data_IF_502306491974
#
_entry.id   IF_502306491974
#
_cell.length_a   1.000
_cell.length_b   1.000
_cell.length_c   1.000
_cell.angle_alpha   90.00
_cell.angle_beta   90.00
_cell.angle_gamma   90.00
#
_symmetry.space_group_name_H-M   'P 1'
#
loop_
_entity.id
_entity.type
_entity.pdbx_description
1 polymer ?
#
# COMPACT_ATOMS: atom_id res chain seq x y z
N UNK A 1 4.12 11.53 2.76
CA UNK A 1 2.82 11.15 2.40
C UNK A 1 3.17 11.33 0.87
N UNK A 2 3.27 12.23 0.12
CA UNK A 2 3.29 12.32 -1.33
C UNK A 2 4.52 11.70 -1.93
N UNK A 3 5.39 12.19 -1.62
CA UNK A 3 6.50 10.72 -2.41
C UNK A 3 5.81 9.57 -2.29
N UNK A 4 5.92 9.05 -0.90
CA UNK A 4 5.25 7.20 -0.86
C UNK A 4 3.83 6.90 -1.95
N UNK A 5 3.00 7.93 -2.24
CA UNK A 5 2.02 7.75 -2.80
C UNK A 5 1.98 7.49 -4.16
N UNK A 6 3.37 8.14 -4.99
CA UNK A 6 3.71 8.47 -5.59
C UNK A 6 4.35 7.60 -6.21
N UNK A 7 5.77 7.06 -5.45
CA UNK A 7 6.24 6.06 -5.97
C UNK A 7 5.83 4.45 -5.91
N UNK A 8 5.15 4.57 -5.15
CA UNK A 8 4.10 3.27 -4.93
C UNK A 8 3.41 3.35 -6.32
N UNK A 9 2.21 4.47 -6.66
CA UNK A 9 1.80 4.21 -8.17
C UNK A 9 2.34 4.02 -9.14
N UNK A 10 3.87 4.86 -9.25
CA UNK A 10 4.86 4.63 -10.26
C UNK A 10 5.39 3.36 -10.29
N UNK A 11 6.03 2.76 -9.28
CA UNK A 11 6.00 1.35 -9.44
C UNK A 11 4.78 0.32 -9.97
N UNK A 12 3.58 0.32 -9.59
CA UNK A 12 2.41 0.19 -10.55
C UNK A 12 2.60 0.30 -11.93
N UNK A 13 2.63 1.22 -12.35
CA UNK A 13 2.28 1.54 -13.88
C UNK A 13 4.15 1.16 -14.13
N UNK A 14 4.70 1.25 -13.61
CA UNK A 14 6.25 0.24 -14.18
C UNK A 14 6.28 -1.10 -14.57
N UNK A 15 5.76 -2.05 -13.64
CA UNK A 15 5.22 -2.79 -13.36
C UNK A 15 4.37 -3.62 -14.77
N UNK A 16 3.38 -2.90 -14.72
CA UNK A 16 2.42 -3.64 -15.91
C UNK A 16 2.69 -3.19 -17.32
N UNK A 17 3.47 -2.07 -17.60
CA UNK A 17 4.31 -1.70 -18.90
C UNK A 17 5.18 -2.85 -19.25
N UNK A 18 5.88 -3.16 -17.77
CA UNK A 18 6.97 -4.12 -18.11
C UNK A 18 6.70 -5.53 -17.94
N UNK A 19 5.25 -6.07 -18.20
CA UNK A 19 5.01 -7.08 -17.83
C UNK A 19 5.34 -8.05 -19.04
N UNK A 20 5.34 -7.63 -20.17
CA UNK A 20 5.98 -8.24 -21.27
C UNK A 20 7.49 -8.79 -21.50
N UNK A 21 8.07 -7.58 -21.18
CA UNK A 21 9.13 -7.60 -21.09
C UNK A 21 10.66 -7.83 -19.75
N UNK A 22 11.09 -8.93 -20.31
CA UNK A 22 11.91 -9.54 -19.13
C UNK A 22 12.81 -8.62 -18.60
N UNK A 23 13.65 -7.87 -19.58
CA UNK A 23 14.50 -6.92 -18.79
C UNK A 23 13.99 -5.83 -17.82
N UNK A 24 12.51 -5.04 -18.46
CA UNK A 24 11.71 -3.78 -17.59
C UNK A 24 11.14 -4.66 -16.79
N UNK A 25 11.09 -5.42 -16.47
CA UNK A 25 10.12 -6.47 -15.57
C UNK A 25 11.73 -6.95 -14.20
N UNK A 26 12.51 -6.86 -14.14
CA UNK A 26 13.66 -6.81 -13.40
C UNK A 26 13.95 -5.91 -13.15
N UNK A 27 14.07 -4.36 -14.03
CA UNK A 27 14.05 -3.16 -13.87
C UNK A 27 13.22 -2.94 -12.60
N UNK A 28 11.72 -2.63 -13.25
CA UNK A 28 10.55 -2.36 -12.48
C UNK A 28 10.18 -3.29 -10.77
N UNK A 29 11.22 -4.88 -10.79
CA UNK A 29 11.10 -5.52 -9.64
C UNK A 29 12.23 -4.26 -8.91
N UNK A 30 13.64 -3.83 -9.25
CA UNK A 30 14.47 -3.62 -8.76
C UNK A 30 13.97 -2.02 -8.11
N UNK A 31 13.30 -1.32 -8.85
CA UNK A 31 12.28 -0.23 -8.29
C UNK A 31 11.65 -0.20 -7.35
N UNK A 32 10.92 -1.48 -7.31
CA UNK A 32 10.00 -1.01 -6.21
C UNK A 32 10.42 -2.08 -5.21
N UNK A 33 11.56 -2.61 -5.01
CA UNK A 33 12.33 -3.04 -3.64
C UNK A 33 12.54 -1.50 -3.07
N UNK A 34 12.61 -0.52 -3.37
CA UNK A 34 12.66 0.83 -3.28
C UNK A 34 11.39 1.40 -2.16
N UNK A 35 10.42 1.38 -2.44
CA UNK A 35 9.25 1.50 -2.15
C UNK A 35 8.97 1.19 -1.15
N UNK A 36 9.24 0.36 -0.28
CA UNK A 36 8.73 0.02 1.33
C UNK A 36 9.74 1.45 2.26
N UNK A 37 10.56 1.22 1.84
CA UNK A 37 11.57 2.36 2.82
C UNK A 37 11.19 3.42 2.79
N UNK A 38 10.22 4.14 1.88
CA UNK A 38 9.26 5.45 2.10
C UNK A 38 8.01 5.11 2.46
N UNK A 39 7.03 4.13 1.98
CA UNK A 39 5.73 3.64 2.62
C UNK A 39 5.58 2.86 3.26
N UNK A 40 6.16 2.26 4.30
CA UNK A 40 6.15 1.52 4.89
C UNK A 40 6.61 2.62 6.50
N UNK A 41 7.51 3.33 6.42
CA UNK A 41 8.15 4.01 7.24
C UNK A 41 6.60 4.81 7.84
N UNK A 42 5.83 5.63 6.36
CA UNK A 42 4.98 6.63 6.55
C UNK A 42 2.98 5.71 7.26
N UNK A 43 3.22 4.61 6.90
CA UNK A 43 2.26 3.53 7.53
C UNK A 43 2.25 3.13 8.52
N UNK A 44 3.11 2.83 8.95
CA UNK A 44 3.49 2.28 10.24
C UNK A 44 3.61 3.70 11.49
N UNK A 45 3.75 4.49 11.04
CA UNK A 45 3.96 5.57 12.18
C UNK A 45 2.17 6.04 12.58
N UNK A 46 1.66 6.71 10.98
CA UNK A 46 0.00 6.02 11.73
C UNK A 46 -0.85 4.76 12.37
N UNK A 47 0.22 4.10 11.98
CA UNK A 47 -0.74 2.30 12.72
C UNK A 47 -0.60 2.67 14.64
N UNK A 48 0.92 2.97 14.78
CA UNK A 48 1.29 2.92 16.04
C UNK A 48 1.24 4.25 16.82
N UNK A 49 0.64 5.38 16.27
CA UNK A 49 -0.25 6.53 17.19
C UNK A 49 -1.33 6.02 17.11
N UNK A 50 -2.50 5.39 16.62
CA UNK A 50 -3.37 5.01 16.46
C UNK A 50 -3.55 3.51 17.60
N UNK A 51 -2.98 2.97 17.53
CA UNK A 51 -2.38 1.84 18.57
C UNK A 51 -2.38 2.53 19.72
N UNK A 52 -1.32 3.59 19.84
CA UNK A 52 -1.19 4.10 21.47
C UNK A 52 -2.62 4.62 22.47
N UNK A 53 -3.63 5.56 21.18
CA UNK A 53 -4.77 5.70 21.55
C UNK A 53 -6.22 4.83 21.82
N UNK A 54 -5.98 3.36 21.44
CA UNK A 54 -6.85 2.50 21.76
C UNK A 54 -6.44 1.92 23.15
N UNK A 55 -7.81 1.37 23.63
CA UNK A 55 -8.14 0.72 24.77
C UNK A 55 -6.77 -0.40 24.66
N UNK A 56 -6.57 -0.89 23.88
CA UNK A 56 -5.71 -2.17 23.98
C UNK A 56 -4.90 -2.18 22.70
N UNK A 57 -3.78 -1.73 23.15
CA UNK A 57 -2.85 -1.96 21.53
C UNK A 57 -2.62 -3.13 20.76
N UNK A 58 -1.99 -4.24 22.08
CA UNK A 58 -2.34 -5.90 21.31
C UNK A 58 -3.55 -6.19 20.67
N UNK A 59 -4.65 -5.35 20.79
CA UNK A 59 -5.34 -6.05 20.12
C UNK A 59 -5.47 -5.35 18.51
N UNK A 60 -5.51 -3.98 18.78
CA UNK A 60 -5.01 -3.34 17.44
C UNK A 60 -4.69 -3.87 16.79
N UNK A 61 -3.00 -4.55 17.32
CA UNK A 61 -2.32 -4.59 15.97
C UNK A 61 -2.64 -6.14 15.51
N UNK A 62 -3.08 -7.02 16.73
CA UNK A 62 -3.77 -8.19 15.97
C UNK A 62 -4.76 -8.49 14.69
N UNK A 63 -6.04 -6.92 14.85
CA UNK A 63 -6.76 -6.47 14.12
C UNK A 63 -6.16 -6.09 12.69
N UNK A 64 -5.54 -5.07 12.81
CA UNK A 64 -4.28 -4.85 12.01
C UNK A 64 -3.82 -6.00 11.04
N UNK A 65 -2.86 -6.70 11.55
CA UNK A 65 -2.18 -7.63 10.96
C UNK A 65 -3.11 -8.11 10.21
N UNK A 66 -4.05 -8.88 11.00
CA UNK A 66 -5.42 -9.87 10.32
C UNK A 66 -5.72 -9.13 9.23
N UNK A 67 -6.44 -7.70 9.18
CA UNK A 67 -6.32 -7.23 8.27
C UNK A 67 -5.71 -7.01 6.85
N UNK A 68 -4.35 -7.19 7.04
CA UNK A 68 -3.40 -7.44 5.96
C UNK A 68 -3.48 -8.57 5.59
N UNK A 69 -2.74 -9.62 6.70
CA UNK A 69 -3.29 -10.82 6.04
C UNK A 69 -4.67 -11.24 5.25
N UNK A 70 -5.62 -10.49 5.33
CA UNK A 70 -6.98 -11.34 5.10
C UNK A 70 -7.13 -10.65 3.66
N UNK A 71 -6.60 -9.36 3.57
CA UNK A 71 -6.32 -8.40 2.28
C UNK A 71 -5.41 -8.95 1.11
N UNK A 72 -4.42 -9.68 1.51
CA UNK A 72 -3.47 -10.37 0.83
C UNK A 72 -4.10 -11.66 0.45
N UNK A 73 -4.36 -12.06 1.12
CA UNK A 73 -4.99 -13.64 0.65
C UNK A 73 -5.99 -13.35 -0.04
N UNK A 74 -7.27 -12.49 -0.36
CA UNK A 74 -7.99 -12.29 -1.19
C UNK A 74 -7.62 -11.51 -2.61
N UNK A 75 -6.76 -10.54 -2.17
CA UNK A 75 -5.92 -10.28 -3.48
C UNK A 75 -5.20 -11.37 -4.43
N UNK A 76 -4.70 -12.06 -3.87
CA UNK A 76 -3.98 -13.47 -4.21
C UNK A 76 -5.11 -14.11 -4.95
N UNK A 77 -6.13 -14.85 -4.43
CA UNK A 77 -6.88 -15.39 -5.03
C UNK A 77 -7.80 -14.93 -5.92
N UNK A 78 -8.22 -13.60 -6.01
CA UNK A 78 -8.90 -12.93 -7.05
C UNK A 78 -7.97 -12.79 -8.36
N UNK A 79 -6.27 -12.18 -8.21
CA UNK A 79 -5.69 -12.72 -9.08
C UNK A 79 -5.40 -13.87 -9.91
N UNK A 80 -5.41 -14.71 -9.29
CA UNK A 80 -5.32 -16.61 -9.67
C UNK A 80 -6.63 -17.07 -10.21
N UNK A 81 -7.59 -16.44 -9.60
CA UNK A 81 -8.99 -16.81 -10.10
C UNK A 81 -8.95 -15.71 -12.21
N UNK A 82 -8.34 -14.72 -12.12
CA UNK A 82 -8.36 -14.11 -13.05
C UNK A 82 -7.71 -14.48 -14.39
N UNK A 83 -6.62 -15.28 -13.50
CA UNK A 83 -5.28 -15.89 -14.97
C UNK A 83 -5.83 -17.08 -15.11
N UNK A 84 -6.50 -17.73 -14.34
CA UNK A 84 -7.09 -19.17 -14.66
C UNK A 84 -8.54 -18.57 -15.48
N UNK A 85 -9.23 -17.81 -15.80
CA UNK A 85 -9.57 -17.27 -16.53
C UNK A 85 -9.51 -16.78 -17.82
N UNK A 86 -8.16 -16.39 -18.26
CA UNK A 86 -7.19 -16.08 -19.18
C UNK A 86 -6.95 -14.60 -19.32
N UNK A 87 -7.44 -13.84 -18.14
CA UNK A 87 -6.63 -12.63 -18.16
C UNK A 87 -5.69 -12.10 -18.17
N UNK A 88 -4.93 -11.12 -18.62
CA UNK A 88 -3.26 -11.24 -18.94
C UNK A 88 -3.27 -10.41 -17.35
N UNK A 89 -1.77 -10.52 -17.22
CA UNK A 89 -1.30 -10.47 -16.32
C UNK A 89 -0.99 -9.14 -15.39
N UNK A 90 -1.22 -8.29 -16.66
CA UNK A 90 -1.47 -6.64 -15.90
C UNK A 90 -2.33 -6.05 -15.72
N UNK A 91 -3.14 -6.93 -15.50
CA UNK A 91 -4.56 -6.44 -15.13
C UNK A 91 -4.83 -7.00 -13.65
N UNK A 92 -4.08 -8.05 -12.80
CA UNK A 92 -3.70 -8.47 -12.38
C UNK A 92 -2.52 -7.69 -11.13
N UNK A 93 -2.00 -6.86 -11.65
CA UNK A 93 -0.98 -5.62 -11.79
C UNK A 93 -2.12 -4.58 -10.96
N UNK A 94 -2.87 -3.88 -12.12
CA UNK A 94 -3.47 -2.85 -11.99
C UNK A 94 -4.63 -2.84 -11.15
N UNK A 95 -5.10 -4.38 -10.42
CA UNK A 95 -5.62 -4.10 -9.74
C UNK A 95 -5.41 -3.54 -7.97
N UNK A 96 -3.92 -3.58 -8.00
CA UNK A 96 -3.76 -3.24 -6.59
C UNK A 96 -3.60 -1.62 -6.46
N UNK A 97 -4.36 -0.76 -7.66
CA UNK A 97 -4.50 0.83 -7.74
C UNK A 97 -5.79 1.27 -6.55
N UNK A 98 -6.65 0.44 -6.89
CA UNK A 98 -7.74 0.31 -5.63
C UNK A 98 -7.20 0.14 -4.50
N UNK A 99 -6.45 -0.32 -3.90
CA UNK A 99 -6.03 -0.91 -2.31
C UNK A 99 -5.20 0.42 -2.27
N UNK A 100 -4.23 0.80 -2.97
CA UNK A 100 -3.22 1.65 -2.90
C UNK A 100 -3.76 2.97 -3.11
N UNK A 101 -4.80 3.56 -3.59
CA UNK A 101 -5.71 4.68 -3.45
C UNK A 101 -6.19 4.71 -2.26
N UNK A 102 -7.00 4.19 -1.81
CA UNK A 102 -7.69 3.52 -0.18
C UNK A 102 -6.58 3.89 0.41
N UNK A 103 -5.82 3.01 0.61
CA UNK A 103 -4.50 3.49 1.56
C UNK A 103 -4.10 5.02 1.38
N UNK A 104 -3.53 5.34 0.77
CA UNK A 104 -3.24 6.55 0.58
C UNK A 104 -4.59 8.00 1.44
N UNK A 105 -6.02 7.65 0.62
CA UNK A 105 -6.82 8.45 0.98
C UNK A 105 -6.87 8.70 2.48
N UNK A 106 -7.02 7.17 3.35
CA UNK A 106 -6.74 6.69 4.99
C UNK A 106 -5.68 7.42 5.55
N UNK A 107 -4.29 7.66 4.98
CA UNK A 107 -3.14 8.29 4.97
C UNK A 107 -3.54 9.53 5.36
N UNK A 108 -3.81 10.37 4.25
CA UNK A 108 -4.73 11.84 4.02
C UNK A 108 -5.15 12.19 4.99
N UNK A 109 -6.12 11.46 5.22
CA UNK A 109 -7.05 11.67 6.64
C UNK A 109 -6.44 12.04 7.96
N UNK A 110 -5.83 10.64 7.82
CA UNK A 110 -5.06 10.80 9.80
C UNK A 110 -4.65 11.80 9.61
N UNK A 111 -3.12 12.30 8.49
CA UNK A 111 -2.55 13.59 8.59
C UNK A 111 -3.09 14.43 8.45
N UNK A 112 -4.06 14.84 7.94
CA UNK A 112 -4.90 16.17 7.48
C UNK A 112 -5.43 16.67 9.21
N UNK A 113 -6.13 15.80 10.11
CA UNK A 113 -6.45 15.72 11.26
C UNK A 113 -5.24 15.95 12.36
N UNK A 114 -4.26 15.16 11.99
CA UNK A 114 -3.41 15.30 12.83
C UNK A 114 -2.43 16.71 13.09
N UNK A 115 -2.27 17.46 11.74
CA UNK A 115 -1.94 18.69 11.85
C UNK A 115 -2.89 19.69 12.02
N UNK A 116 -4.21 19.62 11.69
CA UNK A 116 -5.36 20.36 12.82
C UNK A 116 -4.89 20.74 14.11
N UNK A 117 -4.67 19.16 14.75
CA UNK A 117 -4.53 19.40 16.31
C UNK A 117 -3.33 19.68 16.92
N UNK A 118 -2.16 20.19 16.28
CA UNK A 118 -0.94 20.65 16.49
C UNK A 118 -1.05 22.10 16.08
N UNK A 119 -1.44 22.85 17.04
CA UNK A 119 -1.27 24.43 16.41
C UNK A 119 -0.05 24.95 16.67
N UNK A 120 0.00 25.71 15.73
CA UNK A 120 1.59 25.91 16.19
C UNK A 120 1.66 26.36 17.66
N UNK A 121 2.73 25.74 18.40
CA UNK A 121 3.80 26.32 19.46
C UNK A 121 5.00 26.85 19.12
N UNK A 122 4.61 28.11 18.76
CA UNK A 122 5.76 29.15 18.49
C UNK A 122 5.94 29.91 19.25
#
# INVERSE_FOLDING_TARGET
MWIAAGSLGLVIALRTVSSTDPILAVVANAAGALVPAFYVPTMMTAVYNQAKGSPCALRFHIATEGGWDAGAASGCIIVAALLWAGAPIWLGILLSLPGAAAAFALLRGYYGEASKKEPLEA
#
